data_IF_849593295120
#
_entry.id   IF_849593295120
#
_cell.length_a   1.000
_cell.length_b   1.000
_cell.length_c   1.000
_cell.angle_alpha   90.00
_cell.angle_beta   90.00
_cell.angle_gamma   90.00
#
_symmetry.space_group_name_H-M   'P 1'
#
loop_
_entity.id
_entity.type
_entity.pdbx_description
1 polymer ?
#
# COMPACT_ATOMS: atom_id res chain seq x y z
N UNK A 1 52.73 27.68 20.44
CA UNK A 1 52.41 26.41 20.67
C UNK A 1 51.20 26.24 19.79
N UNK A 2 50.84 25.45 18.58
CA UNK A 2 50.52 24.90 17.99
C UNK A 2 49.96 23.91 18.18
N UNK A 3 48.39 23.79 18.74
CA UNK A 3 47.67 22.74 19.17
C UNK A 3 47.15 22.14 17.67
N UNK A 4 47.79 21.17 16.90
CA UNK A 4 47.46 20.01 16.12
C UNK A 4 46.65 18.66 16.76
N UNK A 5 44.84 19.46 16.71
CA UNK A 5 44.05 18.25 17.00
C UNK A 5 43.45 17.67 15.14
N UNK A 6 43.82 16.26 15.62
CA UNK A 6 43.75 15.65 14.73
C UNK A 6 42.30 15.00 14.61
N UNK A 7 40.82 15.60 13.71
CA UNK A 7 39.81 14.88 13.75
C UNK A 7 39.63 13.01 13.91
N UNK A 8 39.18 12.69 14.54
CA UNK A 8 39.03 11.19 15.04
C UNK A 8 37.92 10.83 13.65
N UNK A 9 38.31 10.73 12.45
CA UNK A 9 36.75 9.88 11.94
C UNK A 9 36.66 9.03 12.45
N UNK A 10 35.64 8.97 13.23
CA UNK A 10 35.08 7.68 14.10
C UNK A 10 33.89 7.13 12.85
N UNK A 11 34.68 6.75 11.80
CA UNK A 11 34.17 5.47 10.67
C UNK A 11 32.57 4.55 11.36
N UNK A 12 31.82 5.48 11.83
CA UNK A 12 30.33 4.49 12.30
C UNK A 12 29.97 3.06 11.51
N UNK A 13 31.21 2.40 11.86
CA UNK A 13 30.36 0.85 11.90
C UNK A 13 29.32 0.60 12.50
N UNK A 14 28.26 0.57 11.50
CA UNK A 14 26.72 0.10 11.78
C UNK A 14 26.83 -1.07 12.34
N UNK A 15 27.00 -1.79 13.63
CA UNK A 15 27.37 -3.27 13.97
C UNK A 15 26.05 -3.81 12.76
N UNK A 16 26.61 -4.42 11.82
CA UNK A 16 25.60 -5.40 11.31
C UNK A 16 24.56 -6.55 12.62
N UNK A 17 24.23 -6.86 13.39
CA UNK A 17 23.99 -7.06 14.43
C UNK A 17 22.42 -6.31 14.75
N UNK A 18 22.48 -4.63 14.88
CA UNK A 18 21.53 -4.00 14.91
C UNK A 18 20.89 -3.67 13.51
N UNK A 19 21.17 -3.51 12.20
CA UNK A 19 20.47 -3.77 11.02
C UNK A 19 19.94 -5.21 11.34
N UNK A 20 20.46 -6.29 11.24
CA UNK A 20 19.66 -7.30 11.49
C UNK A 20 18.41 -7.43 12.21
N UNK A 21 18.55 -6.87 13.31
CA UNK A 21 17.26 -6.73 14.64
C UNK A 21 16.05 -6.03 14.09
N UNK A 22 16.34 -4.27 13.42
CA UNK A 22 15.52 -3.77 12.89
C UNK A 22 15.11 -4.70 11.57
N UNK A 23 15.49 -5.21 10.43
CA UNK A 23 14.90 -6.26 9.74
C UNK A 23 13.86 -7.46 10.48
N UNK A 24 14.61 -7.68 11.43
CA UNK A 24 13.61 -8.72 12.28
C UNK A 24 12.54 -8.30 12.32
N UNK A 25 12.48 -7.24 13.41
CA UNK A 25 11.18 -6.71 14.09
C UNK A 25 10.18 -6.25 12.67
N UNK A 26 10.85 -6.18 11.54
CA UNK A 26 9.50 -5.18 10.88
C UNK A 26 9.27 -6.67 10.35
N UNK A 27 10.21 -7.68 9.74
CA UNK A 27 9.06 -8.67 9.42
C UNK A 27 8.10 -9.49 10.19
N UNK A 28 8.18 -9.30 10.83
CA UNK A 28 7.32 -9.81 12.61
C UNK A 28 6.48 -8.91 12.25
N UNK A 29 6.20 -7.59 12.52
CA UNK A 29 5.65 -6.58 12.56
C UNK A 29 4.54 -6.38 11.45
N UNK A 30 4.81 -6.96 9.87
CA UNK A 30 4.36 -6.64 8.79
C UNK A 30 3.71 -7.90 8.68
N UNK A 31 4.44 -8.92 9.28
CA UNK A 31 3.66 -10.24 9.38
C UNK A 31 2.24 -9.93 10.23
N UNK A 32 3.05 -10.05 11.39
CA UNK A 32 1.54 -9.85 12.32
C UNK A 32 0.40 -8.91 11.76
N UNK A 33 0.57 -7.76 11.18
CA UNK A 33 -0.51 -7.13 10.62
C UNK A 33 -1.28 -7.70 9.79
N UNK A 34 -0.75 -7.94 8.79
CA UNK A 34 -1.04 -9.24 7.85
C UNK A 34 -2.39 -9.90 8.19
N UNK A 35 -1.62 -10.80 8.85
CA UNK A 35 -2.80 -12.05 9.44
C UNK A 35 -3.39 -11.38 10.11
N UNK A 36 -3.20 -10.29 10.53
CA UNK A 36 -4.19 -9.66 11.64
C UNK A 36 -5.75 -9.42 10.28
N UNK A 37 -5.71 -8.18 9.85
CA UNK A 37 -6.01 -7.98 8.89
C UNK A 37 -7.10 -8.84 7.44
N UNK A 38 -6.77 -10.42 7.30
CA UNK A 38 -6.69 -11.62 6.88
C UNK A 38 -7.73 -12.09 7.58
N UNK A 39 -7.84 -12.08 8.94
CA UNK A 39 -8.34 -12.87 9.78
C UNK A 39 -10.01 -11.70 10.13
N UNK A 40 -9.68 -10.83 10.29
CA UNK A 40 -10.55 -10.11 10.38
C UNK A 40 -11.34 -9.89 9.07
N UNK A 41 -11.09 -9.49 8.30
CA UNK A 41 -11.88 -9.22 6.86
C UNK A 41 -11.26 -11.24 5.96
N UNK A 42 -12.17 -11.62 6.73
CA UNK A 42 -12.08 -13.10 6.06
C UNK A 42 -13.48 -13.21 4.82
N UNK A 43 -14.37 -12.27 4.88
CA UNK A 43 -15.23 -12.23 3.55
C UNK A 43 -15.49 -10.71 3.26
N UNK A 44 -15.66 -10.73 1.70
CA UNK A 44 -16.03 -9.15 1.85
C UNK A 44 -17.09 -8.55 2.41
N UNK A 45 -17.08 -7.26 2.71
CA UNK A 45 -18.25 -6.50 3.73
C UNK A 45 -19.15 -6.06 2.04
N UNK A 46 -20.62 -6.93 2.37
CA UNK A 46 -21.23 -6.63 1.15
C UNK A 46 -22.00 -6.02 1.73
N UNK A 47 -22.30 -5.03 0.76
CA UNK A 47 -23.27 -3.12 0.76
C UNK A 47 -23.86 -3.15 -0.02
N UNK A 48 -24.53 -2.11 -0.60
CA UNK A 48 -24.84 -1.26 -1.80
C UNK A 48 -23.79 0.19 -1.12
N UNK A 49 -23.60 0.67 -2.66
CA UNK A 49 -22.56 2.00 -2.51
C UNK A 49 -23.14 2.99 -1.69
N UNK A 50 -24.52 3.17 -1.99
CA UNK A 50 -25.42 4.01 -0.73
C UNK A 50 -24.64 4.31 0.02
N UNK A 51 -25.21 2.81 0.64
CA UNK A 51 -25.30 2.49 2.30
C UNK A 51 -23.40 2.56 2.90
N UNK A 52 -22.37 2.32 2.09
CA UNK A 52 -20.96 2.25 2.51
C UNK A 52 -20.62 3.87 2.08
N UNK A 53 -21.27 4.79 1.50
CA UNK A 53 -20.75 6.14 1.43
C UNK A 53 -21.61 7.03 2.86
N UNK A 54 -22.82 6.78 3.07
CA UNK A 54 -23.74 7.34 4.41
C UNK A 54 -22.80 6.67 6.06
N UNK A 55 -22.36 5.21 5.54
CA UNK A 55 -21.81 4.74 7.20
C UNK A 55 -20.29 4.71 6.90
N UNK A 56 -19.53 4.79 6.06
CA UNK A 56 -18.21 4.69 5.54
C UNK A 56 -18.06 3.92 6.54
N UNK A 57 -17.81 2.30 6.80
CA UNK A 57 -17.71 1.33 7.83
C UNK A 57 -15.84 1.29 7.13
N UNK A 58 -15.04 1.09 8.10
CA UNK A 58 -13.42 0.90 8.06
C UNK A 58 -13.04 -0.71 7.65
N UNK A 59 -14.49 -1.64 6.99
CA UNK A 59 -14.14 -2.52 6.12
C UNK A 59 -12.73 -2.38 5.07
N UNK A 60 -11.78 -3.18 4.95
CA UNK A 60 -10.61 -3.08 4.10
C UNK A 60 -10.86 -4.34 3.12
N UNK A 61 -11.95 -4.99 3.27
CA UNK A 61 -12.35 -5.80 1.77
C UNK A 61 -13.69 -5.59 1.78
N UNK A 62 -14.23 -4.81 0.92
CA UNK A 62 -15.56 -4.74 0.01
C UNK A 62 -16.11 -5.44 -1.12
N UNK A 63 -17.72 -5.88 -1.19
CA UNK A 63 -18.29 -6.08 -1.86
C UNK A 63 -19.56 -4.91 -2.63
N UNK A 64 -19.48 -3.78 -3.07
CA UNK A 64 -20.27 -2.62 -3.49
C UNK A 64 -21.23 -2.93 -4.25
N UNK A 65 -22.07 -3.19 -4.29
CA UNK A 65 -23.61 -3.49 -5.36
C UNK A 65 -23.99 -1.96 -5.52
N UNK A 66 -24.83 -1.88 -6.84
CA UNK A 66 -25.64 -0.78 -7.21
C UNK A 66 -24.63 0.23 -7.03
N UNK A 67 -23.23 0.04 -8.09
CA UNK A 67 -22.51 1.21 -8.04
C UNK A 67 -21.61 1.41 -9.63
N UNK A 68 -21.97 2.47 -10.08
CA UNK A 68 -21.52 3.16 -10.88
C UNK A 68 -20.15 4.00 -10.92
N UNK A 69 -19.57 3.25 -12.34
CA UNK A 69 -17.99 3.88 -12.66
C UNK A 69 -18.20 5.43 -13.01
N UNK A 70 -17.57 6.16 -13.25
CA UNK A 70 -17.26 7.43 -13.70
C UNK A 70 -16.30 8.03 -14.73
N UNK A 71 -16.45 7.24 -15.45
CA UNK A 71 -15.29 7.12 -16.56
C UNK A 71 -15.16 8.92 -17.24
N UNK A 72 -16.04 9.63 -17.21
CA UNK A 72 -15.65 11.00 -17.23
C UNK A 72 -14.87 11.72 -16.10
N UNK A 73 -15.31 11.08 -14.98
CA UNK A 73 -13.93 11.51 -13.58
C UNK A 73 -12.81 10.41 -13.52
N UNK A 74 -12.03 10.20 -14.64
CA UNK A 74 -11.07 8.99 -14.35
C UNK A 74 -9.98 9.30 -14.53
N UNK A 75 -8.86 8.91 -14.39
CA UNK A 75 -6.95 9.18 -14.76
C UNK A 75 -6.58 7.45 -14.62
N UNK A 76 -5.78 7.38 -15.29
CA UNK A 76 -5.11 6.41 -16.12
C UNK A 76 -3.17 7.08 -15.03
N UNK A 77 -2.62 5.54 -15.04
CA UNK A 77 -1.45 5.80 -15.00
C UNK A 77 -0.23 5.20 -16.49
N UNK A 78 -0.06 5.37 -17.34
CA UNK A 78 1.80 4.89 -17.90
C UNK A 78 2.31 4.87 -17.55
N UNK A 79 3.04 3.67 -18.50
CA UNK A 79 4.40 3.31 -18.02
C UNK A 79 5.34 4.17 -18.61
N UNK A 80 6.51 4.79 -17.75
CA UNK A 80 7.40 5.53 -18.38
C UNK A 80 8.31 4.93 -19.60
N UNK A 81 8.64 3.67 -20.31
CA UNK A 81 9.23 2.79 -20.72
C UNK A 81 8.62 2.49 -21.98
N UNK A 82 7.09 2.13 -22.07
CA UNK A 82 6.52 1.89 -23.40
C UNK A 82 5.10 2.30 -23.47
N UNK A 83 4.89 3.79 -22.64
CA UNK A 83 3.58 4.68 -23.01
C UNK A 83 2.47 3.84 -22.36
N UNK A 84 2.43 2.17 -22.54
CA UNK A 84 1.34 1.85 -21.98
C UNK A 84 0.53 2.31 -20.73
N UNK A 85 -0.36 2.15 -20.65
CA UNK A 85 -1.29 2.29 -19.62
C UNK A 85 -1.67 0.84 -18.64
N UNK A 86 -1.18 0.91 -17.42
CA UNK A 86 -1.17 -0.05 -16.42
C UNK A 86 -2.13 -0.59 -15.78
N UNK A 87 -2.76 1.13 -14.91
CA UNK A 87 -3.56 0.87 -14.18
C UNK A 87 -4.94 1.97 -14.89
N UNK A 88 -5.74 2.10 -14.20
CA UNK A 88 -6.95 3.43 -14.16
C UNK A 88 -7.29 3.32 -13.13
N UNK A 89 -7.53 4.89 -12.58
CA UNK A 89 -7.90 5.35 -11.15
C UNK A 89 -9.74 5.72 -12.05
N UNK A 90 -10.66 5.67 -11.38
CA UNK A 90 -12.16 5.50 -11.75
C UNK A 90 -12.92 5.91 -10.93
N UNK A 91 -13.65 7.05 -10.48
CA UNK A 91 -14.76 7.42 -9.72
C UNK A 91 -15.61 6.37 -9.75
N UNK A 92 -16.06 6.06 -8.16
CA UNK A 92 -16.85 5.20 -8.16
C UNK A 92 -18.62 5.99 -7.54
N UNK A 93 -19.49 6.28 -8.03
CA UNK A 93 -20.94 6.98 -7.90
C UNK A 93 -21.97 5.59 -7.39
N UNK A 94 -23.24 6.14 -7.04
CA UNK A 94 -24.03 5.64 -6.54
C UNK A 94 -24.94 5.48 -7.76
N UNK A 95 -25.20 4.03 -8.14
CA UNK A 95 -26.35 4.31 -9.40
C UNK A 95 -27.20 5.66 -9.67
N UNK A 96 -27.39 6.32 -10.78
CA UNK A 96 -27.73 7.94 -10.97
C UNK A 96 -27.47 9.03 -10.22
N UNK A 97 -26.67 8.93 -9.14
CA UNK A 97 -25.56 10.07 -8.86
C UNK A 97 -24.39 10.44 -10.25
N UNK A 98 -24.94 11.52 -10.48
CA UNK A 98 -23.82 11.89 -11.85
C UNK A 98 -23.20 13.30 -11.49
N UNK A 99 -22.02 12.70 -11.16
CA UNK A 99 -21.27 13.81 -10.89
C UNK A 99 -21.42 15.28 -9.44
N UNK A 100 -22.27 15.00 -9.03
CA UNK A 100 -23.23 16.56 -8.45
C UNK A 100 -21.96 16.75 -6.53
N UNK A 101 -21.53 15.22 -6.52
CA UNK A 101 -20.72 15.52 -5.45
C UNK A 101 -19.34 15.01 -5.27
N UNK A 102 -18.12 15.22 -4.36
CA UNK A 102 -16.97 15.27 -5.03
C UNK A 102 -17.03 13.22 -4.68
N UNK A 103 -16.10 12.73 -5.54
CA UNK A 103 -16.17 11.21 -5.28
C UNK A 103 -15.19 10.57 -4.22
N UNK A 104 -16.19 9.94 -3.40
CA UNK A 104 -15.65 9.42 -2.42
C UNK A 104 -14.84 7.97 -2.42
N UNK A 105 -14.95 7.38 -3.14
CA UNK A 105 -14.28 5.99 -3.69
C UNK A 105 -13.87 6.48 -5.43
N UNK A 106 -12.35 5.59 -5.38
CA UNK A 106 -11.54 5.44 -6.65
C UNK A 106 -11.60 4.02 -6.85
N UNK A 107 -11.95 3.50 -8.05
CA UNK A 107 -11.49 2.18 -8.12
C UNK A 107 -10.24 2.19 -8.83
N UNK A 108 -9.34 1.65 -8.34
CA UNK A 108 -7.91 1.11 -9.15
C UNK A 108 -7.74 0.14 -9.78
N UNK A 109 -7.84 -0.23 -11.02
CA UNK A 109 -8.13 -0.91 -12.08
C UNK A 109 -6.77 -1.32 -12.76
N UNK A 110 -6.54 -2.88 -12.40
CA UNK A 110 -5.65 -2.83 -14.04
C UNK A 110 -6.07 -3.92 -15.18
N UNK A 111 -7.82 -4.33 -15.49
CA UNK A 111 -8.62 -5.13 -16.02
C UNK A 111 -8.33 -4.62 -17.76
N UNK A 112 -7.68 -5.32 -18.36
CA UNK A 112 -7.43 -4.69 -19.52
C UNK A 112 -8.66 -4.25 -20.06
N UNK A 113 -9.98 -4.97 -19.95
CA UNK A 113 -11.27 -4.57 -20.61
C UNK A 113 -11.55 -2.79 -20.26
N UNK A 114 -11.25 -2.67 -18.64
CA UNK A 114 -11.50 -1.24 -18.12
C UNK A 114 -10.60 -0.37 -19.24
N UNK A 115 -9.56 -0.80 -19.27
CA UNK A 115 -8.52 0.18 -19.90
C UNK A 115 -8.82 0.61 -21.00
N UNK A 116 -9.27 -0.93 -21.74
CA UNK A 116 -9.70 -0.08 -23.73
C UNK A 116 -11.22 0.29 -23.54
N UNK A 117 -12.09 -0.20 -22.61
CA UNK A 117 -12.78 1.15 -22.33
C UNK A 117 -13.04 2.64 -22.30
N UNK A 118 -12.31 2.54 -20.86
CA UNK A 118 -11.62 4.08 -21.18
C UNK A 118 -11.15 4.89 -22.45
N UNK A 119 -10.09 4.03 -22.76
CA UNK A 119 -9.08 4.36 -23.70
C UNK A 119 -10.17 4.72 -24.92
N UNK A 120 -11.19 4.00 -25.80
CA UNK A 120 -11.81 4.14 -26.82
C UNK A 120 -13.09 4.99 -26.10
N UNK A 121 -13.40 5.56 -25.56
CA UNK A 121 -14.51 6.28 -24.98
C UNK A 121 -13.70 7.89 -24.32
N UNK A 122 -12.97 8.06 -24.31
CA UNK A 122 -11.68 8.98 -24.25
C UNK A 122 -11.64 9.66 -25.59
N UNK A 123 -11.37 9.02 -26.52
CA UNK A 123 -11.50 9.24 -28.19
C UNK A 123 -12.89 9.74 -28.99
N UNK A 124 -13.84 8.72 -28.07
CA UNK A 124 -15.23 10.03 -28.52
C UNK A 124 -15.12 11.03 -27.55
N UNK A 125 -15.33 11.36 -26.34
CA UNK A 125 -15.41 12.14 -25.33
C UNK A 125 -14.15 13.42 -26.27
N UNK A 126 -13.02 13.65 -26.62
CA UNK A 126 -12.59 14.25 -27.09
C UNK A 126 -13.18 14.39 -28.35
N UNK A 127 -13.88 14.41 -29.47
CA UNK A 127 -14.77 14.45 -30.37
C UNK A 127 -15.63 15.06 -30.27
N UNK A 128 -16.35 14.94 -29.54
CA UNK A 128 -17.63 15.92 -29.00
C UNK A 128 -17.14 17.67 -28.34
N UNK A 129 -18.42 18.33 -29.66
CA UNK A 129 -17.93 19.49 -29.22
C UNK A 129 -18.60 20.37 -27.78
N UNK A 130 -20.08 19.48 -28.06
CA UNK A 130 -20.37 20.24 -26.23
C UNK A 130 -21.15 18.87 -25.78
N UNK A 131 -21.32 18.99 -24.69
CA UNK A 131 -22.27 17.92 -23.69
C UNK A 131 -23.64 17.50 -24.62
N UNK A 132 -23.91 18.72 -25.21
CA UNK A 132 -25.38 18.28 -25.85
C UNK A 132 -25.92 17.48 -26.89
N UNK A 133 -24.44 16.95 -27.21
CA UNK A 133 -23.88 15.58 -28.29
C UNK A 133 -24.15 14.65 -28.14
N UNK A 134 -24.20 14.38 -26.57
CA UNK A 134 -23.91 13.16 -25.85
C UNK A 134 -25.05 12.13 -25.95
N UNK A 135 -24.92 11.11 -26.61
CA UNK A 135 -26.19 10.36 -27.24
C UNK A 135 -26.59 9.47 -25.79
N UNK A 136 -27.19 9.25 -25.68
CA UNK A 136 -27.87 8.13 -24.49
C UNK A 136 -27.29 6.69 -24.21
N UNK A 137 -26.45 6.17 -25.42
CA UNK A 137 -25.86 5.36 -25.57
C UNK A 137 -24.22 5.35 -25.11
N UNK A 138 -23.75 6.43 -25.78
CA UNK A 138 -22.05 7.08 -24.75
C UNK A 138 -22.58 7.44 -23.62
N UNK A 139 -24.03 8.08 -22.87
CA UNK A 139 -23.92 8.13 -21.32
C UNK A 139 -23.86 6.50 -20.67
N UNK A 140 -24.56 5.69 -21.48
CA UNK A 140 -24.51 4.61 -20.82
C UNK A 140 -23.13 3.97 -20.58
N UNK A 141 -22.29 4.21 -21.99
CA UNK A 141 -20.90 3.73 -21.68
C UNK A 141 -20.03 4.52 -20.82
N UNK A 142 -20.07 5.35 -20.75
CA UNK A 142 -19.27 6.55 -19.65
C UNK A 142 -19.81 6.03 -18.07
N UNK A 143 -21.49 5.78 -17.73
CA UNK A 143 -21.55 5.57 -16.47
C UNK A 143 -21.65 4.20 -16.43
N UNK A 144 -21.25 2.99 -16.50
CA UNK A 144 -21.18 1.29 -16.73
C UNK A 144 -21.58 1.48 -15.34
N UNK A 145 -22.81 0.33 -14.87
CA UNK A 145 -23.57 -0.37 -13.68
C UNK A 145 -22.31 -1.58 -13.79
N UNK A 146 -21.70 -1.33 -12.36
CA UNK A 146 -20.89 -2.66 -12.06
C UNK A 146 -20.91 -2.96 -10.44
N UNK A 147 -20.65 -4.29 -10.08
CA UNK A 147 -20.26 -4.81 -8.42
C UNK A 147 -18.66 -3.89 -8.83
N UNK A 148 -18.46 -3.62 -7.82
CA UNK A 148 -17.00 -2.80 -7.00
C UNK A 148 -16.45 -3.82 -6.07
N UNK A 149 -15.43 -5.05 -6.05
CA UNK A 149 -15.49 -5.98 -5.20
C UNK A 149 -13.73 -5.50 -5.31
N UNK A 150 -13.38 -5.48 -4.22
CA UNK A 150 -12.00 -5.15 -4.08
C UNK A 150 -11.36 -4.58 -2.38
N UNK A 151 -9.78 -4.46 -2.22
CA UNK A 151 -9.50 -4.25 -1.19
C UNK A 151 -9.20 -2.94 -1.19
N UNK A 152 -9.32 -2.27 -0.10
CA UNK A 152 -8.95 -0.68 0.17
C UNK A 152 -7.46 -0.74 0.62
N UNK A 153 -7.18 0.25 -0.29
CA UNK A 153 -5.61 0.69 -0.26
C UNK A 153 -5.37 1.36 0.86
N UNK A 154 -4.77 0.83 2.25
CA UNK A 154 -4.28 1.61 3.37
C UNK A 154 -2.86 1.18 3.63
N UNK A 155 -2.53 2.53 4.09
CA UNK A 155 -1.11 2.67 4.90
C UNK A 155 -0.22 2.75 4.04
N UNK A 156 0.97 1.86 4.02
CA UNK A 156 2.09 2.04 2.87
C UNK A 156 1.53 1.90 1.72
N UNK A 157 0.85 1.43 1.05
CA UNK A 157 0.01 0.90 -0.14
C UNK A 157 -0.76 1.79 -0.65
N UNK A 158 -1.54 2.68 0.41
CA UNK A 158 -1.55 4.11 -0.17
C UNK A 158 -0.67 5.06 0.19
N UNK A 159 0.53 5.00 -0.91
CA UNK A 159 1.75 6.19 -0.84
C UNK A 159 1.33 7.37 -1.34
N UNK A 160 1.13 8.38 0.07
CA UNK A 160 0.71 9.92 -0.10
C UNK A 160 1.01 10.80 -1.55
N UNK A 161 2.07 10.10 -2.53
CA UNK A 161 2.38 10.14 -3.69
C UNK A 161 1.46 9.83 -4.48
N UNK A 162 1.10 8.63 -4.72
CA UNK A 162 -0.57 8.61 -5.43
C UNK A 162 -1.33 9.50 -4.71
N UNK A 163 -1.60 9.73 -3.41
CA UNK A 163 -2.90 10.28 -3.50
C UNK A 163 -2.82 11.85 -3.84
N UNK A 164 -1.27 12.51 -3.83
CA UNK A 164 -1.23 13.47 -4.08
C UNK A 164 -1.04 13.65 -5.39
N UNK A 165 -0.55 12.50 -6.69
CA UNK A 165 -0.79 12.57 -7.87
C UNK A 165 -2.51 13.00 -8.61
N UNK A 166 -3.50 11.95 -7.71
CA UNK A 166 -4.65 12.09 -7.82
C UNK A 166 -5.73 13.25 -7.76
N UNK A 167 -4.91 13.60 -6.43
CA UNK A 167 -5.58 15.27 -6.55
C UNK A 167 -5.45 16.37 -7.06
N UNK A 168 -3.89 16.27 -7.87
CA UNK A 168 -3.20 16.78 -8.67
C UNK A 168 -4.09 16.86 -9.90
N UNK A 169 -4.66 15.90 -10.38
CA UNK A 169 -5.65 15.38 -11.54
C UNK A 169 -7.12 16.03 -11.00
N UNK A 170 -7.65 16.77 -12.43
CA UNK A 170 -8.97 17.51 -11.50
C UNK A 170 -9.98 17.00 -11.42
N UNK A 171 -9.68 15.57 -10.40
CA UNK A 171 -10.84 14.87 -10.52
C UNK A 171 -11.64 15.59 -8.73
N UNK A 172 -12.91 15.84 -9.11
CA UNK A 172 -13.59 16.18 -8.27
C UNK A 172 -13.56 14.96 -7.04
N UNK A 173 -12.38 15.19 -6.01
CA UNK A 173 -12.20 14.08 -4.46
C UNK A 173 -12.51 14.59 -3.81
N UNK A 174 -13.50 14.13 -2.68
CA UNK A 174 -13.29 14.34 -1.33
C UNK A 174 -11.90 14.20 -0.63
N UNK A 175 -11.70 14.99 0.17
CA UNK A 175 -10.11 14.97 0.86
C UNK A 175 -10.26 13.46 1.86
N UNK A 176 -10.74 12.75 2.31
CA UNK A 176 -10.53 11.59 2.93
C UNK A 176 -11.08 10.60 1.97
N UNK A 177 -11.45 10.74 0.47
CA UNK A 177 -11.16 9.63 -0.30
C UNK A 177 -10.59 8.73 -0.54
N UNK A 178 -11.13 7.34 -0.24
CA UNK A 178 -10.37 6.00 -0.61
C UNK A 178 -10.08 5.35 -1.88
N UNK A 179 -9.20 4.63 -1.80
CA UNK A 179 -8.77 3.55 -2.82
C UNK A 179 -9.39 2.07 -3.04
N UNK A 180 -9.68 1.92 -3.56
CA UNK A 180 -10.50 -0.26 -3.77
C UNK A 180 -9.29 -0.44 -4.98
N UNK A 181 -8.53 -1.20 -4.44
CA UNK A 181 -8.01 -2.43 -5.79
C UNK A 181 -8.63 -3.28 -6.29
N UNK A 182 -9.37 -3.05 -7.52
CA UNK A 182 -10.48 -4.08 -8.30
C UNK A 182 -9.51 -5.53 -8.00
N UNK A 183 -10.36 -6.61 -7.91
CA UNK A 183 -10.76 -7.70 -7.63
C UNK A 183 -9.79 -8.41 -6.64
N UNK A 184 -8.87 -7.08 -5.97
CA UNK A 184 -7.74 -8.06 -5.22
C UNK A 184 -8.87 -8.35 -3.50
N UNK A 185 -8.07 -9.21 -2.84
CA UNK A 185 -8.23 -9.84 -1.95
C UNK A 185 -7.09 -10.32 -0.78
N UNK A 186 -7.45 -9.87 0.80
CA UNK A 186 -6.27 -10.24 1.55
C UNK A 186 -5.45 -11.29 1.34
N UNK A 187 -4.07 -10.99 1.09
CA UNK A 187 -3.23 -12.22 1.07
C UNK A 187 -2.21 -12.55 1.96
N UNK A 188 -3.06 -13.51 2.32
CA UNK A 188 -2.33 -14.45 3.99
C UNK A 188 -0.99 -15.01 3.51
N UNK A 189 -0.98 -15.36 2.70
CA UNK A 189 0.38 -16.19 2.24
C UNK A 189 1.56 -15.33 2.24
N UNK A 190 1.32 -13.87 1.63
CA UNK A 190 2.73 -13.17 1.94
C UNK A 190 3.00 -12.95 3.02
N UNK A 191 1.83 -12.39 4.22
CA UNK A 191 1.93 -12.51 5.54
C UNK A 191 2.27 -13.43 6.48
N UNK A 192 1.95 -14.35 5.92
CA UNK A 192 2.30 -15.68 6.96
C UNK A 192 3.63 -15.81 6.40
N UNK A 193 4.48 -15.94 5.86
CA UNK A 193 5.60 -16.04 5.23
C UNK A 193 6.86 -15.11 5.39
N UNK A 194 6.47 -13.86 5.46
CA UNK A 194 7.05 -12.96 6.20
C UNK A 194 7.22 -12.84 8.26
N UNK A 195 6.27 -13.65 8.24
CA UNK A 195 6.17 -13.76 9.62
C UNK A 195 6.99 -15.01 10.06
N UNK A 196 7.05 -15.93 9.22
CA UNK A 196 7.95 -17.03 9.60
C UNK A 196 9.43 -16.81 9.35
N UNK A 197 9.83 -15.93 8.31
CA UNK A 197 11.01 -15.59 8.00
C UNK A 197 11.51 -14.99 9.22
N UNK A 198 10.84 -13.83 9.76
CA UNK A 198 10.92 -13.16 10.74
C UNK A 198 11.41 -14.02 12.43
N UNK A 199 10.67 -15.27 12.58
CA UNK A 199 11.20 -15.97 12.92
C UNK A 199 11.72 -16.77 13.12
N UNK A 200 12.27 -17.13 11.65
CA UNK A 200 13.59 -18.03 11.68
C UNK A 200 14.67 -17.22 11.87
N UNK A 201 14.72 -15.67 11.36
CA UNK A 201 15.78 -14.98 11.01
C UNK A 201 16.12 -14.51 13.08
N UNK A 202 15.09 -14.48 13.87
CA UNK A 202 15.03 -13.89 15.19
C UNK A 202 15.79 -15.26 15.88
N UNK A 203 15.55 -16.73 15.76
CA UNK A 203 15.56 -17.37 16.45
C UNK A 203 17.65 -17.67 15.79
N UNK A 204 17.67 -17.43 14.78
CA UNK A 204 18.89 -17.48 14.30
C UNK A 204 19.85 -16.82 14.80
N UNK A 205 19.44 -15.35 14.93
CA UNK A 205 20.36 -14.62 15.89
C UNK A 205 20.41 -14.99 17.28
N UNK A 206 19.20 -15.61 17.54
CA UNK A 206 19.44 -15.65 19.33
C UNK A 206 20.84 -17.13 19.40
N UNK A 207 20.37 -18.13 18.32
CA UNK A 207 21.42 -18.88 18.31
C UNK A 207 22.65 -18.56 18.36
N UNK A 208 23.44 -17.82 17.46
CA UNK A 208 24.78 -16.94 17.20
C UNK A 208 25.03 -16.21 18.25
N UNK A 209 24.08 -15.55 19.00
CA UNK A 209 24.48 -14.71 20.19
C UNK A 209 24.64 -15.88 21.54
N UNK A 210 24.53 -16.66 21.61
CA UNK A 210 24.16 -17.99 22.41
C UNK A 210 25.93 -18.74 22.81
N UNK A 211 26.56 -18.70 21.12
CA UNK A 211 27.57 -19.60 21.17
C UNK A 211 28.88 -18.00 21.42
N UNK A 212 28.59 -17.15 20.92
CA UNK A 212 29.87 -16.17 21.82
C UNK A 212 29.82 -15.55 22.72
N UNK A 213 29.37 -16.98 24.03
CA UNK A 213 29.71 -16.54 25.77
C UNK A 213 31.19 -15.91 25.73
N UNK A 214 31.02 -14.75 26.56
CA UNK A 214 32.30 -14.10 26.72
C UNK A 214 33.59 -15.24 27.52
N UNK A 215 34.08 -15.47 26.82
CA UNK A 215 35.37 -16.44 28.01
C UNK A 215 35.56 -16.09 29.02
N UNK A 216 35.32 -16.68 30.58
CA UNK A 216 35.81 -15.68 31.71
C UNK A 216 37.29 -15.22 31.55
N UNK A 217 36.95 -13.68 32.30
CA UNK A 217 38.64 -12.83 32.25
C UNK A 217 39.38 -14.08 32.90
N UNK A 218 40.56 -13.80 32.35
CA UNK A 218 41.86 -15.18 32.30
C UNK A 218 41.96 -14.73 34.11
N UNK A 219 41.92 -15.58 34.86
CA UNK A 219 42.14 -15.98 36.22
C UNK A 219 43.52 -14.65 36.64
N UNK A 220 43.35 -13.51 37.61
CA UNK A 220 43.95 -12.53 37.87
C UNK A 220 45.13 -13.54 38.51
N UNK A 221 46.62 -13.79 38.12
CA UNK A 221 47.29 -14.55 38.32
C UNK A 221 47.75 -13.57 40.05
N UNK A 222 47.84 -14.37 41.34
CA UNK A 222 48.32 -13.87 42.62
C UNK A 222 49.47 -13.47 42.58
N UNK A 223 49.67 -11.92 42.99
CA UNK A 223 51.28 -11.89 42.88
C UNK A 223 52.43 -12.74 43.59
N UNK A 224 53.43 -12.81 42.90
CA UNK A 224 54.21 -13.67 43.22
C UNK A 224 54.99 -12.76 44.97
N UNK A 225 54.85 -14.15 45.66
CA UNK A 225 55.28 -13.45 47.15
C UNK A 225 57.06 -13.57 46.90
N UNK A 226 57.83 -12.55 47.14
CA UNK A 226 59.10 -12.38 47.25
C UNK A 226 59.89 -13.62 47.95
N UNK A 227 60.88 -14.32 47.12
CA UNK A 227 61.58 -15.01 48.01
C UNK A 227 62.09 -14.40 49.36
N UNK A 228 62.36 -15.09 50.64
CA UNK A 228 62.56 -15.00 51.87
C UNK A 228 63.87 -15.51 51.74
N UNK A 229 65.25 -14.92 51.07
CA UNK A 229 66.28 -14.74 51.31
C UNK A 229 66.85 -14.48 52.66
#
# INVERSE_FOLDING_TARGET
MKFTGSPSKSSGFINFGCLGMILCIALLWGGVQGIYVALKNREPLKMTFKEYAEKRPSAEWVSLSKAQLNLVNSAYVTSRFNDETKEVYIAVEAVGDRGEKPAFVLLASKDKALIDLMTSNAAQLNALKSPAEMTPELMNSLFPEREVKGLVKFGIDATSKEREKLTNLDLSLADDFIIISDGEQPKLGGSVFSLAMGLLLGLFMIRRASKEAPTPPPAVRPPDLPAIS
#
